data_IF_837674913775
#
_entry.id   IF_837674913775
#
_cell.length_a   1.000
_cell.length_b   1.000
_cell.length_c   1.000
_cell.angle_alpha   90.00
_cell.angle_beta   90.00
_cell.angle_gamma   90.00
#
_symmetry.space_group_name_H-M   'P 1'
#
loop_
_entity.id
_entity.type
_entity.pdbx_description
1 polymer ?
#
# COMPACT_ATOMS: atom_id res chain seq x y z
N UNK A 1 15.53 -2.40 3.25
CA UNK A 1 14.48 -0.80 3.06
C UNK A 1 13.65 -1.57 1.88
N UNK A 2 12.13 -1.26 1.82
CA UNK A 2 11.13 -1.50 0.60
C UNK A 2 11.41 -0.77 -0.31
N UNK A 3 11.39 -1.26 -1.25
CA UNK A 3 11.31 -0.29 -2.79
C UNK A 3 10.01 -0.75 -3.50
N UNK A 4 10.26 0.19 -4.45
CA UNK A 4 8.90 0.32 -5.07
C UNK A 4 8.83 -1.21 -5.94
N UNK A 5 10.05 -1.55 -6.86
CA UNK A 5 10.22 -2.80 -7.35
C UNK A 5 9.91 -4.43 -6.52
N UNK A 6 9.64 -4.05 -5.23
CA UNK A 6 9.33 -5.27 -4.25
C UNK A 6 7.88 -5.35 -4.54
N UNK A 7 6.98 -4.05 -5.03
CA UNK A 7 5.38 -4.09 -4.79
C UNK A 7 5.06 -4.80 -5.84
N UNK A 8 4.02 -5.09 -6.48
CA UNK A 8 3.49 -6.01 -7.45
C UNK A 8 2.34 -4.57 -7.59
N UNK A 9 2.31 -4.47 -9.21
CA UNK A 9 1.06 -3.31 -9.41
C UNK A 9 0.57 -4.34 -10.18
N UNK A 10 -0.86 -4.15 -9.61
CA UNK A 10 -1.79 -4.80 -9.41
C UNK A 10 -2.69 -4.04 -10.67
N UNK A 11 -2.88 -3.22 -10.83
CA UNK A 11 -3.02 -2.43 -11.99
C UNK A 11 -2.50 -0.76 -11.84
N UNK A 12 -2.77 -0.39 -13.37
CA UNK A 12 -2.06 0.86 -13.55
C UNK A 12 -1.99 1.68 -12.06
N UNK A 13 -1.25 2.18 -11.99
CA UNK A 13 -1.18 2.47 -10.58
C UNK A 13 -1.83 2.25 -9.27
N UNK A 14 -2.20 0.98 -8.92
CA UNK A 14 -2.17 0.58 -7.98
C UNK A 14 -1.19 -0.62 -7.78
N UNK A 15 -0.64 -0.21 -6.39
CA UNK A 15 0.66 -1.89 -6.10
C UNK A 15 0.24 -2.75 -4.51
N UNK A 16 0.44 -3.69 -4.43
CA UNK A 16 0.07 -4.07 -3.60
C UNK A 16 1.97 -4.73 -3.14
N UNK A 17 1.62 -4.72 -1.45
CA UNK A 17 2.61 -5.73 -1.09
C UNK A 17 2.09 -6.44 0.06
N UNK A 18 2.48 -7.70 -0.12
CA UNK A 18 1.77 -8.87 0.63
C UNK A 18 2.75 -8.79 2.03
N UNK A 19 2.62 -8.57 3.26
CA UNK A 19 2.85 -8.98 4.64
C UNK A 19 3.14 -10.11 5.69
N UNK A 20 1.99 -10.76 5.15
CA UNK A 20 1.08 -12.30 5.87
C UNK A 20 -0.07 -12.59 5.05
N UNK A 21 -0.47 -13.32 4.86
CA UNK A 21 -1.92 -14.24 4.60
C UNK A 21 -2.70 -13.05 4.65
N UNK A 22 -3.06 -12.31 5.75
CA UNK A 22 -4.06 -11.73 5.91
C UNK A 22 -4.09 -10.32 5.99
N UNK A 23 -2.88 -9.67 5.18
CA UNK A 23 -2.45 -8.05 5.75
C UNK A 23 -1.52 -8.23 4.35
N UNK A 24 -2.05 -6.46 4.19
CA UNK A 24 -0.95 -6.58 3.14
C UNK A 24 -1.14 -4.70 2.88
N UNK A 25 -0.67 -4.40 2.36
CA UNK A 25 -0.02 -3.16 2.21
C UNK A 25 -1.17 -2.89 0.60
N UNK A 26 -1.49 -1.71 0.61
CA UNK A 26 -2.01 -0.78 -0.85
C UNK A 26 -1.30 0.50 -1.06
N UNK A 27 -0.61 0.85 -2.02
CA UNK A 27 -0.23 2.07 -2.88
C UNK A 27 -1.45 2.24 -3.86
N UNK A 28 -1.79 3.44 -3.44
CA UNK A 28 -2.98 4.07 -4.66
C UNK A 28 -2.53 5.47 -5.20
N UNK A 29 -2.09 5.47 -6.29
CA UNK A 29 -1.49 7.04 -6.97
C UNK A 29 -2.04 7.34 -7.59
N UNK A 30 -2.69 8.91 -6.57
CA UNK A 30 -3.57 9.72 -7.40
C UNK A 30 -3.40 10.49 -8.58
N UNK A 31 -2.01 11.10 -8.52
CA UNK A 31 -1.97 11.74 -9.20
C UNK A 31 0.33 11.98 -9.46
N UNK A 32 0.24 11.37 -11.05
CA UNK A 32 1.77 11.81 -11.55
C UNK A 32 1.85 12.52 -12.42
N UNK A 33 2.48 13.83 -12.37
CA UNK A 33 3.29 14.94 -12.68
C UNK A 33 3.60 14.30 -14.38
N UNK A 34 3.52 14.53 -15.64
CA UNK A 34 4.54 14.17 -16.50
C UNK A 34 5.83 14.64 -16.71
N UNK A 35 6.46 13.42 -17.07
CA UNK A 35 7.61 13.50 -17.08
C UNK A 35 8.58 14.05 -15.58
N UNK A 36 8.04 13.12 -14.71
CA UNK A 36 8.37 13.30 -13.14
C UNK A 36 8.70 11.58 -12.95
N UNK A 37 9.39 11.66 -11.75
CA UNK A 37 10.19 10.58 -11.41
C UNK A 37 8.45 10.03 -10.57
N UNK A 38 8.43 9.00 -10.65
CA UNK A 38 7.09 8.42 -9.95
C UNK A 38 6.87 8.21 -8.44
N UNK A 39 8.39 8.45 -7.81
CA UNK A 39 8.71 8.46 -7.03
C UNK A 39 8.13 9.85 -5.73
N UNK A 40 7.69 10.84 -7.00
CA UNK A 40 7.26 11.92 -6.59
C UNK A 40 5.90 12.46 -6.36
N UNK A 41 5.16 11.42 -7.31
CA UNK A 41 3.84 11.16 -7.66
C UNK A 41 2.89 11.25 -6.48
N UNK A 42 1.69 11.91 -6.16
CA UNK A 42 0.76 11.83 -4.89
C UNK A 42 0.00 10.75 -5.03
N UNK A 43 0.01 10.11 -3.49
CA UNK A 43 -0.17 8.47 -3.56
C UNK A 43 -0.66 8.38 -2.51
N UNK A 44 -1.88 7.21 -2.37
CA UNK A 44 -1.54 6.82 -0.73
C UNK A 44 -1.47 5.80 -0.74
N UNK A 45 -1.26 5.52 0.84
CA UNK A 45 -0.74 4.07 1.48
C UNK A 45 -1.91 3.50 2.40
N UNK A 46 -2.11 2.47 2.21
CA UNK A 46 -3.66 1.91 2.83
C UNK A 46 -2.88 0.57 3.57
N UNK A 47 -3.33 -0.03 4.81
CA UNK A 47 -2.88 -1.33 5.02
C UNK A 47 -4.25 -1.91 5.11
N UNK A 48 -4.32 -3.33 4.66
CA UNK A 48 -5.61 -4.18 4.43
C UNK A 48 -5.61 -4.89 4.66
N UNK A 49 -6.55 -5.22 6.22
CA UNK A 49 -6.63 -6.52 6.85
C UNK A 49 -7.17 -7.38 6.46
N UNK A 50 -7.39 -8.47 7.37
CA UNK A 50 -8.72 -9.38 7.13
C UNK A 50 -9.23 -9.48 5.68
N UNK A 51 -8.35 -9.20 4.55
CA UNK A 51 -8.87 -9.25 3.01
C UNK A 51 -9.29 -11.10 2.97
N UNK A 52 -8.89 -12.06 3.52
CA UNK A 52 -9.33 -13.17 4.02
C UNK A 52 -10.56 -13.88 4.43
N UNK A 53 -11.41 -12.68 5.57
CA UNK A 53 -12.28 -12.71 5.97
C UNK A 53 -13.00 -12.89 5.33
N UNK A 54 -14.00 -13.81 5.40
CA UNK A 54 -15.41 -14.00 4.49
C UNK A 54 -16.36 -14.03 4.79
N UNK A 55 -17.07 -12.94 5.68
CA UNK A 55 -18.59 -12.89 6.03
C UNK A 55 -19.38 -13.45 4.97
N UNK A 56 -20.73 -14.48 5.48
CA UNK A 56 -21.09 -15.29 4.86
C UNK A 56 -22.06 -14.61 3.21
N UNK A 57 -21.63 -13.66 3.33
CA UNK A 57 -22.63 -12.75 1.89
C UNK A 57 -21.52 -11.31 1.37
N UNK A 58 -20.58 -11.93 1.86
CA UNK A 58 -19.58 -10.17 1.20
C UNK A 58 -18.01 -10.20 2.10
N UNK A 59 -17.11 -9.93 1.27
CA UNK A 59 -15.63 -10.02 1.92
C UNK A 59 -15.45 -9.15 2.66
N UNK A 60 -15.59 -8.67 3.55
CA UNK A 60 -14.73 -7.22 4.24
C UNK A 60 -13.51 -7.10 4.28
N UNK A 61 -12.95 -5.99 3.61
CA UNK A 61 -11.54 -5.73 3.74
C UNK A 61 -11.72 -4.35 4.31
N UNK A 62 -10.97 -4.66 5.73
CA UNK A 62 -10.77 -3.30 6.60
C UNK A 62 -9.65 -2.96 6.23
N UNK A 63 -9.52 -1.96 5.28
CA UNK A 63 -8.59 -0.44 4.79
C UNK A 63 -8.99 0.60 5.46
N UNK A 64 -7.15 0.65 5.99
CA UNK A 64 -6.91 2.06 6.99
C UNK A 64 -5.90 3.10 6.11
N UNK A 65 -6.55 4.09 6.19
CA UNK A 65 -5.60 4.84 5.39
C UNK A 65 -4.41 5.12 6.26
N UNK A 66 -2.75 4.97 5.83
CA UNK A 66 -1.62 5.43 6.56
C UNK A 66 -0.92 6.82 6.63
N UNK A 67 -0.39 6.75 4.72
CA UNK A 67 -0.22 8.27 4.92
C UNK A 67 -1.15 8.45 3.51
N UNK A 68 -0.85 9.84 3.09
CA UNK A 68 -1.32 10.82 1.68
C UNK A 68 -0.39 11.40 1.38
N UNK A 69 0.51 11.11 0.62
CA UNK A 69 1.99 11.99 0.04
C UNK A 69 2.41 11.52 -0.94
N UNK A 70 3.73 11.91 -1.34
CA UNK A 70 4.57 11.24 -2.21
C UNK A 70 4.98 10.21 -2.14
N UNK A 71 5.13 9.41 -3.24
CA UNK A 71 4.75 7.76 -2.86
C UNK A 71 5.93 7.02 -2.43
N UNK A 72 7.26 7.96 -2.54
CA UNK A 72 8.52 7.88 -1.56
C UNK A 72 8.60 7.67 -0.13
N UNK A 73 7.73 8.74 0.33
CA UNK A 73 7.14 8.78 1.40
C UNK A 73 5.74 7.50 2.41
N UNK A 74 5.22 7.16 0.86
CA UNK A 74 4.24 5.85 1.20
C UNK A 74 5.42 4.82 1.07
N UNK A 75 6.31 4.96 0.69
CA UNK A 75 7.16 3.38 0.36
C UNK A 75 7.61 3.72 2.04
N UNK A 76 7.94 4.56 2.54
CA UNK A 76 8.48 5.10 3.67
C UNK A 76 7.96 4.34 5.17
N UNK A 77 6.51 4.82 4.92
CA UNK A 77 5.90 4.15 5.79
C UNK A 77 5.55 3.47 6.06
N UNK A 78 5.31 2.47 4.46
CA UNK A 78 5.23 1.17 4.98
C UNK A 78 6.18 0.28 5.40
N UNK A 79 7.77 0.73 5.76
CA UNK A 79 8.72 0.13 6.23
C UNK A 79 8.93 0.37 7.92
N UNK A 80 8.32 1.49 7.88
CA UNK A 80 8.12 1.75 9.23
C UNK A 80 7.34 1.56 10.25
N UNK A 81 6.05 0.91 9.23
CA UNK A 81 4.54 0.40 10.17
C UNK A 81 4.82 -0.95 10.27
N UNK A 82 5.86 -1.72 9.35
CA UNK A 82 6.31 -2.92 9.09
C UNK A 82 6.86 -3.45 10.31
N UNK A 83 7.60 -2.70 10.64
CA UNK A 83 8.83 -2.47 12.16
C UNK A 83 8.19 -2.19 13.37
N UNK A 84 6.76 -1.63 13.61
CA UNK A 84 5.92 -1.78 14.43
C UNK A 84 5.52 -2.59 14.49
N UNK A 85 4.94 -3.73 13.36
CA UNK A 85 4.15 -4.61 13.23
C UNK A 85 4.91 -5.98 14.02
N UNK A 86 5.84 -6.02 13.63
CA UNK A 86 7.26 -7.09 14.61
C UNK A 86 7.57 -6.59 15.79
N UNK A 87 7.18 -5.75 16.32
CA UNK A 87 8.04 -5.15 16.98
C UNK A 87 7.00 -5.64 18.97
#
# INVERSE_FOLDING_TARGET
MIKLENWTEVTKGLYRYVVAASCCYEIHVIYHAKDTDILTANASLYIVGDWTKVDNNSKVFERELLLNGPLSACLEKAVEDQKEMRG
#
